data_IF_805546549417
#
_entry.id   IF_805546549417
#
_cell.length_a   1.000
_cell.length_b   1.000
_cell.length_c   1.000
_cell.angle_alpha   90.00
_cell.angle_beta   90.00
_cell.angle_gamma   90.00
#
_symmetry.space_group_name_H-M   'P 1'
#
loop_
_entity.id
_entity.type
_entity.pdbx_description
1 polymer ?
#
# COMPACT_ATOMS: atom_id res chain seq x y z
N UNK A 1 -16.60 -8.48 6.32
CA UNK A 1 -15.99 -8.47 4.85
C UNK A 1 -14.55 -8.45 4.72
N UNK A 2 -13.82 -9.10 3.60
CA UNK A 2 -12.18 -9.60 3.60
C UNK A 2 -11.74 -8.28 2.82
N UNK A 3 -10.84 -8.02 3.14
CA UNK A 3 -10.00 -7.22 2.07
C UNK A 3 -9.92 -7.41 0.70
N UNK A 4 -9.82 -6.29 -0.24
CA UNK A 4 -9.88 -6.56 -1.70
C UNK A 4 -8.72 -5.51 -1.92
N UNK A 5 -8.65 -6.01 -3.58
CA UNK A 5 -6.82 -4.77 -3.92
C UNK A 5 -7.46 -3.32 -3.79
N UNK A 6 -7.21 -2.60 -3.37
CA UNK A 6 -6.65 -1.42 -3.06
C UNK A 6 -7.12 -1.22 -1.99
N UNK A 7 -7.71 -1.59 -1.13
CA UNK A 7 -7.89 -1.31 0.59
C UNK A 7 -6.17 -1.27 0.93
N UNK A 8 -6.51 -0.18 2.00
CA UNK A 8 -5.50 0.45 2.38
C UNK A 8 -5.70 -0.66 4.20
N UNK A 9 -4.77 -0.84 4.85
CA UNK A 9 -5.10 -1.72 5.51
C UNK A 9 -4.13 -1.32 6.74
N UNK A 10 -3.97 -1.63 8.50
CA UNK A 10 -3.29 -1.51 9.50
C UNK A 10 -3.21 -2.87 9.57
N UNK A 11 -1.93 -3.66 9.85
CA UNK A 11 -1.52 -4.65 10.48
C UNK A 11 -0.60 -5.00 11.19
N UNK A 12 -0.28 -6.06 12.21
CA UNK A 12 0.70 -6.12 12.87
C UNK A 12 2.14 -6.43 12.03
N UNK A 13 3.31 -5.94 12.26
CA UNK A 13 4.59 -5.99 10.98
C UNK A 13 5.26 -7.69 11.44
N UNK A 14 5.20 -8.67 10.33
CA UNK A 14 5.05 -9.97 10.80
C UNK A 14 6.77 -9.77 11.11
N UNK A 15 7.78 -9.30 10.86
CA UNK A 15 9.16 -9.35 11.50
C UNK A 15 9.63 -8.96 13.24
N UNK A 16 8.12 -7.66 13.14
CA UNK A 16 8.32 -7.34 14.81
C UNK A 16 6.70 -7.23 15.12
N UNK A 17 6.15 -7.90 16.06
CA UNK A 17 4.60 -7.59 15.92
C UNK A 17 4.42 -6.50 17.02
N UNK A 18 5.05 -6.09 17.66
CA UNK A 18 4.95 -4.75 18.42
C UNK A 18 5.05 -3.54 17.65
N UNK A 19 4.89 -3.59 16.30
CA UNK A 19 4.75 -2.49 15.84
C UNK A 19 3.65 -2.98 14.71
N UNK A 20 2.83 -1.56 14.43
CA UNK A 20 1.73 -1.76 13.39
C UNK A 20 2.57 -0.70 12.33
N UNK A 21 2.04 -1.33 10.68
CA UNK A 21 1.94 -1.02 9.63
C UNK A 21 0.99 -0.90 8.91
N UNK A 22 1.25 0.72 8.02
CA UNK A 22 -0.11 0.65 6.94
C UNK A 22 0.43 0.50 5.57
N UNK A 23 -0.05 -0.41 4.90
CA UNK A 23 -0.46 -0.26 3.33
C UNK A 23 -1.72 -0.69 2.18
N UNK A 24 -1.23 -0.73 1.43
CA UNK A 24 -1.98 -1.07 0.09
C UNK A 24 -1.83 -1.95 -0.18
N UNK A 25 -3.33 -3.09 -0.41
CA UNK A 25 -3.72 -4.16 -0.63
C UNK A 25 -3.01 -3.95 -2.05
N UNK A 26 -2.11 -5.09 -3.15
CA UNK A 26 -1.67 -5.19 -3.98
C UNK A 26 -2.34 -6.32 -4.48
N UNK A 27 -2.32 -7.36 -3.87
CA UNK A 27 -2.20 -8.92 -4.29
C UNK A 27 -3.60 -9.33 -2.90
N UNK A 28 -4.43 -10.24 -3.47
CA UNK A 28 -5.06 -11.11 -2.92
C UNK A 28 -5.26 -12.43 -3.29
N UNK A 29 -5.68 -13.53 -2.40
CA UNK A 29 -5.51 -15.01 -2.21
C UNK A 29 -5.71 -15.48 -3.67
N UNK A 30 -4.44 -16.21 -4.11
CA UNK A 30 -4.30 -16.60 -5.49
C UNK A 30 -4.05 -15.85 -6.66
N UNK A 31 -3.71 -14.65 -6.55
CA UNK A 31 -3.01 -13.35 -7.03
C UNK A 31 -1.72 -13.78 -7.72
N UNK A 32 -0.91 -14.01 -8.83
CA UNK A 32 0.28 -13.95 -9.16
C UNK A 32 0.52 -12.81 -9.37
N UNK A 33 1.66 -12.15 -8.48
CA UNK A 33 2.22 -10.75 -8.24
C UNK A 33 3.58 -10.86 -8.93
N UNK A 34 4.39 -9.73 -10.15
CA UNK A 34 5.51 -9.97 -11.16
C UNK A 34 5.54 -7.96 -10.80
N UNK A 35 6.65 -7.71 -10.72
CA UNK A 35 7.08 -6.75 -10.64
C UNK A 35 8.70 -6.51 -11.84
N UNK A 36 8.20 -5.39 -12.85
CA UNK A 36 9.16 -5.52 -13.59
C UNK A 36 9.68 -3.88 -14.09
N UNK A 37 10.82 -3.15 -14.11
CA UNK A 37 11.36 -2.12 -13.94
C UNK A 37 10.18 -0.92 -13.34
N UNK A 38 10.03 -1.31 -11.89
CA UNK A 38 8.88 -0.39 -11.10
C UNK A 38 7.57 -0.63 -11.44
N UNK A 39 7.03 -1.09 -12.22
CA UNK A 39 6.08 -1.76 -13.09
C UNK A 39 5.28 -3.21 -12.68
N UNK A 40 3.70 -2.70 -11.42
CA UNK A 40 3.54 -4.04 -11.04
C UNK A 40 2.35 -4.35 -11.93
N UNK A 41 2.70 -5.61 -12.27
CA UNK A 41 1.82 -6.79 -12.68
C UNK A 41 0.87 -8.14 -11.83
N UNK A 42 -0.22 -7.50 -12.03
CA UNK A 42 -1.44 -8.38 -11.18
C UNK A 42 -1.83 -9.46 -12.18
N UNK A 43 -1.38 -11.15 -11.90
CA UNK A 43 -2.35 -12.09 -13.05
C UNK A 43 -1.85 -12.17 -14.35
N UNK A 44 -0.44 -10.82 -14.89
CA UNK A 44 -0.24 -10.93 -16.16
C UNK A 44 -0.37 -9.58 -16.42
N UNK A 45 -1.61 -8.61 -15.77
CA UNK A 45 -1.91 -7.50 -16.47
C UNK A 45 -1.14 -6.35 -15.40
N UNK A 46 -0.45 -5.23 -16.21
CA UNK A 46 -0.61 -4.17 -15.29
C UNK A 46 -1.48 -3.52 -15.14
N UNK A 47 -1.05 -3.16 -13.45
CA UNK A 47 -1.89 -2.68 -12.70
C UNK A 47 -2.30 -1.06 -12.53
N UNK A 48 -2.90 -0.65 -12.89
CA UNK A 48 -3.24 1.21 -12.92
C UNK A 48 -3.36 1.43 -11.47
N UNK A 49 -2.42 2.12 -11.00
CA UNK A 49 -1.82 2.99 -10.12
C UNK A 49 -2.01 4.56 -9.83
N UNK A 50 -2.84 4.81 -10.24
CA UNK A 50 -3.27 6.17 -9.99
C UNK A 50 -2.53 6.62 -8.68
N UNK A 51 -2.30 6.53 -7.79
CA UNK A 51 -2.15 6.37 -5.89
C UNK A 51 -0.41 6.68 -6.00
N UNK A 52 0.64 5.80 -6.65
CA UNK A 52 1.68 5.45 -6.31
C UNK A 52 2.42 7.19 -6.80
N UNK A 53 3.94 7.32 -5.64
CA UNK A 53 4.74 7.93 -5.85
C UNK A 53 5.98 7.34 -6.22
N UNK A 54 6.80 7.75 -7.04
CA UNK A 54 8.30 7.61 -7.40
C UNK A 54 9.16 8.70 -6.79
N UNK A 55 10.35 8.57 -5.95
CA UNK A 55 11.25 9.65 -5.50
C UNK A 55 12.44 9.49 -6.68
N UNK A 56 12.48 8.09 -7.32
CA UNK A 56 14.01 8.04 -8.08
C UNK A 56 13.62 7.68 -9.51
N UNK A 57 13.96 8.60 -10.15
CA UNK A 57 13.65 7.69 -12.10
C UNK A 57 14.60 6.42 -12.45
N UNK A 58 15.63 6.36 -11.18
CA UNK A 58 16.70 5.26 -11.63
C UNK A 58 15.72 3.49 -11.28
N UNK A 59 16.26 2.74 -12.02
CA UNK A 59 15.60 1.30 -12.00
C UNK A 59 17.00 0.51 -11.41
N UNK A 60 17.10 -0.10 -10.44
CA UNK A 60 17.83 -1.02 -9.72
C UNK A 60 17.45 -2.40 -10.50
N UNK A 61 19.05 -2.82 -11.06
CA UNK A 61 18.61 -4.04 -11.72
C UNK A 61 18.26 -5.14 -10.98
N UNK A 62 17.73 -5.77 -11.13
CA UNK A 62 17.16 -7.33 -10.87
C UNK A 62 18.34 -7.97 -10.63
N UNK A 63 18.71 -8.51 -9.10
CA UNK A 63 19.81 -9.43 -8.57
C UNK A 63 20.48 -8.09 -7.23
N UNK A 64 20.57 -7.00 -7.49
CA UNK A 64 20.37 -6.16 -6.57
C UNK A 64 19.36 -6.04 -5.36
N UNK A 65 18.24 -6.21 -5.22
CA UNK A 65 17.11 -6.08 -4.68
C UNK A 65 15.89 -5.92 -5.23
N UNK A 66 14.90 -6.39 -4.12
CA UNK A 66 13.26 -6.66 -5.10
C UNK A 66 12.85 -5.16 -5.24
N UNK A 67 13.08 -3.96 -5.09
CA UNK A 67 12.61 -2.64 -5.18
C UNK A 67 12.23 -2.35 -6.68
N UNK A 68 12.72 -2.99 -7.69
CA UNK A 68 11.98 -2.51 -8.73
C UNK A 68 12.03 -4.15 -10.01
N UNK A 69 12.44 -5.10 -8.91
CA UNK A 69 12.03 -6.05 -9.92
C UNK A 69 11.67 -7.31 -8.83
N UNK A 70 10.90 -7.62 -8.74
CA UNK A 70 10.12 -8.87 -8.08
C UNK A 70 9.07 -9.97 -8.49
N UNK A 71 9.56 -11.45 -8.06
CA UNK A 71 8.83 -12.36 -8.65
C UNK A 71 9.14 -12.94 -9.89
N UNK A 72 8.13 -13.65 -10.45
CA UNK A 72 6.79 -13.87 -10.17
C UNK A 72 6.75 -15.03 -8.83
N UNK A 73 5.60 -14.44 -7.53
CA UNK A 73 4.87 -15.39 -6.64
C UNK A 73 3.64 -15.44 -6.80
N UNK A 74 2.85 -16.50 -6.11
CA UNK A 74 1.45 -16.12 -6.07
C UNK A 74 1.06 -16.35 -4.56
N UNK A 75 -0.04 -15.12 -4.10
CA UNK A 75 -0.30 -15.05 -3.06
C UNK A 75 -1.31 -16.37 -2.40
N UNK A 76 -0.63 -17.23 -1.21
CA UNK A 76 -1.29 -17.88 -1.19
C UNK A 76 -2.47 -17.70 0.06
N UNK A 77 -3.72 -19.21 0.38
CA UNK A 77 -4.66 -19.05 0.95
C UNK A 77 -4.23 -17.94 2.28
N UNK A 78 -5.54 -17.18 2.79
CA UNK A 78 -5.31 -16.37 3.94
C UNK A 78 -4.64 -15.21 4.24
N UNK A 79 -3.40 -15.14 2.66
CA UNK A 79 -2.54 -14.04 3.39
C UNK A 79 -3.04 -12.97 1.95
N UNK A 80 -2.28 -11.84 2.13
CA UNK A 80 -2.41 -10.45 1.36
C UNK A 80 -0.53 -9.98 0.93
N UNK A 81 -0.57 -9.43 0.01
CA UNK A 81 0.80 -8.28 -0.66
C UNK A 81 0.38 -7.28 -0.57
N UNK A 82 1.13 -6.75 -0.22
CA UNK A 82 0.68 -5.61 0.28
C UNK A 82 1.95 -4.36 0.33
N UNK A 83 2.03 -2.93 -0.69
CA UNK A 83 3.01 -2.46 -0.72
C UNK A 83 2.77 -0.64 -0.26
N UNK A 84 3.35 0.17 0.34
CA UNK A 84 3.86 1.38 0.15
C UNK A 84 3.25 2.18 -1.00
N UNK A 85 2.09 3.23 -1.03
CA UNK A 85 2.30 4.14 -2.46
C UNK A 85 3.33 4.88 -2.62
N UNK A 86 4.24 5.61 -1.74
CA UNK A 86 5.74 5.86 -1.79
C UNK A 86 6.65 4.72 -2.24
N UNK A 87 6.79 4.48 -3.50
CA UNK A 87 7.24 2.65 -3.99
C UNK A 87 8.77 2.94 -3.41
N UNK A 88 9.58 3.93 -3.77
CA UNK A 88 11.40 3.66 -3.48
C UNK A 88 11.56 3.73 -2.18
N UNK A 89 11.00 3.92 -1.21
CA UNK A 89 10.84 4.27 0.02
C UNK A 89 10.04 3.55 0.90
N UNK A 90 9.27 2.53 0.47
CA UNK A 90 8.55 1.90 1.45
C UNK A 90 9.24 0.34 1.48
N UNK A 91 9.28 -0.04 2.72
CA UNK A 91 9.49 -1.73 2.96
C UNK A 91 8.64 -2.33 3.13
N UNK A 92 8.03 -2.70 2.37
CA UNK A 92 6.67 -3.54 2.66
C UNK A 92 7.04 -4.85 1.41
N UNK A 93 5.78 -5.86 1.11
CA UNK A 93 5.96 -7.43 0.74
C UNK A 93 6.69 -7.51 -0.04
N UNK A 94 7.68 -6.66 -0.82
CA UNK A 94 8.77 -6.88 -1.58
C UNK A 94 9.65 -7.32 -1.06
N UNK A 95 9.83 -7.34 0.28
CA UNK A 95 10.99 -7.49 1.49
C UNK A 95 10.77 -8.88 2.25
N UNK A 96 9.39 -8.92 2.65
CA UNK A 96 8.88 -9.72 3.42
C UNK A 96 7.84 -10.69 3.08
N UNK A 97 7.38 -10.58 2.49
CA UNK A 97 6.19 -11.32 1.59
C UNK A 97 4.85 -11.39 1.61
N UNK A 98 4.65 -12.01 2.48
CA UNK A 98 2.75 -12.50 2.79
C UNK A 98 2.55 -11.20 4.49
N UNK A 99 1.20 -10.87 4.44
CA UNK A 99 0.44 -10.73 5.65
C UNK A 99 -0.68 -11.61 5.52
N UNK A 100 -0.43 -12.07 6.82
CA UNK A 100 -1.83 -13.42 7.14
C UNK A 100 -2.98 -12.67 7.71
N UNK A 101 -4.27 -13.13 7.27
CA UNK A 101 -5.20 -12.33 7.93
C UNK A 101 -5.18 -12.13 9.36
N UNK A 102 -4.55 -13.16 9.91
CA UNK A 102 -4.61 -12.66 11.58
C UNK A 102 -4.07 -11.62 12.30
N UNK A 103 -2.93 -11.06 11.27
CA UNK A 103 -2.14 -10.07 11.64
C UNK A 103 -3.39 -8.72 11.41
N UNK A 104 -4.16 -8.37 10.99
CA UNK A 104 -5.17 -7.27 10.74
C UNK A 104 -5.31 -6.65 11.50
N UNK A 105 -5.54 -5.46 11.96
CA UNK A 105 -5.96 -4.80 12.93
C UNK A 105 -7.43 -4.41 12.28
N UNK A 106 -8.93 -5.15 12.69
CA UNK A 106 -9.68 -4.94 12.28
C UNK A 106 -10.25 -3.93 11.20
N UNK A 107 -11.40 -3.70 11.09
CA UNK A 107 -11.93 -3.19 9.78
C UNK A 107 -12.17 -1.39 10.24
N UNK A 108 -11.56 -1.31 11.41
CA UNK A 108 -12.83 0.21 12.25
C UNK A 108 -11.40 1.16 11.50
N UNK A 109 -10.14 0.70 11.59
CA UNK A 109 -9.30 1.84 11.71
C UNK A 109 -8.86 2.01 10.11
N UNK A 110 -9.27 1.73 9.39
CA UNK A 110 -9.67 1.93 7.79
C UNK A 110 -10.83 3.13 7.91
N UNK A 111 -11.32 3.13 8.47
CA UNK A 111 -12.86 4.30 8.04
C UNK A 111 -12.32 5.35 9.12
N UNK A 112 -11.50 5.07 10.04
CA UNK A 112 -11.40 6.35 11.13
C UNK A 112 -9.98 6.99 10.78
N UNK A 113 -9.09 6.78 9.80
CA UNK A 113 -7.92 7.16 9.09
C UNK A 113 -8.39 8.33 7.92
N UNK A 114 -9.65 7.37 7.42
CA UNK A 114 -9.93 7.63 5.73
C UNK A 114 -11.02 9.15 6.21
N UNK A 115 -11.48 9.84 7.69
CA UNK A 115 -12.28 10.75 7.39
C UNK A 115 -10.33 11.85 7.80
N UNK A 116 -10.26 12.50 7.02
CA UNK A 116 -9.93 13.56 6.43
C UNK A 116 -8.70 13.56 6.09
N UNK A 117 -8.89 13.86 4.57
CA UNK A 117 -7.63 14.87 3.90
C UNK A 117 -8.44 16.05 3.07
N UNK A 118 -9.44 16.46 3.72
CA UNK A 118 -10.01 17.62 2.73
C UNK A 118 -10.68 18.70 3.60
N UNK A 119 -11.25 18.61 5.06
CA UNK A 119 -12.17 18.74 5.81
C UNK A 119 -11.94 18.67 7.15
N UNK A 120 -10.66 19.22 7.98
CA UNK A 120 -10.67 19.34 9.29
C UNK A 120 -9.38 20.69 10.13
N UNK A 121 -9.76 22.03 8.89
CA UNK A 121 -9.77 23.31 9.44
C UNK A 121 -11.21 24.18 9.47
N UNK A 122 -11.96 24.66 10.40
CA UNK A 122 -12.56 26.42 9.92
C UNK A 122 -11.91 27.17 9.22
N UNK A 123 -11.99 27.56 8.21
CA UNK A 123 -11.01 28.51 7.39
C UNK A 123 -11.77 29.61 8.00
N UNK A 124 -11.53 30.61 8.92
CA UNK A 124 -11.77 31.65 9.61
C UNK A 124 -11.38 32.97 9.13
N UNK A 125 -10.66 32.29 8.04
CA UNK A 125 -10.39 33.84 6.54
C UNK A 125 -10.83 33.78 5.73
N UNK A 126 -12.24 33.94 5.73
CA UNK A 126 -13.45 34.08 4.76
C UNK A 126 -14.66 34.94 5.42
N UNK A 127 -14.20 35.44 6.69
CA UNK A 127 -15.96 35.85 7.36
C UNK A 127 -15.17 37.36 7.80
N UNK A 128 -14.64 38.41 6.89
CA UNK A 128 -14.58 38.93 6.77
C UNK A 128 -13.96 40.12 6.19
N UNK A 129 -14.96 40.08 4.87
CA UNK A 129 -14.92 41.20 3.95
C UNK A 129 -16.22 42.18 4.55
N UNK A 130 -15.96 42.98 5.74
CA UNK A 130 -17.28 43.80 5.59
C UNK A 130 -16.24 45.02 4.72
N UNK A 131 -17.38 44.56 3.80
CA UNK A 131 -17.26 46.34 3.32
C UNK A 131 -17.84 47.32 4.01
N UNK A 132 -16.79 48.29 4.21
CA UNK A 132 -17.21 49.91 4.05
C UNK A 132 -16.59 50.46 2.95
#
# INVERSE_FOLDING_TARGET
SNPKRGDIIVFKFPMDPKKDFIKRVIGIPGDKIKIVNKVVYVNGHKLKEPYIQHTSPQIIPAGLGPRDNFGPITVPPHSLFVMGDNRDESYDSRWWKFVDYSELRGKAFIIYWSWDSEKFTPRWSRIGHIIH
#
